data_IF_485270309492
#
_entry.id   IF_485270309492
#
_cell.length_a   1.000
_cell.length_b   1.000
_cell.length_c   1.000
_cell.angle_alpha   90.00
_cell.angle_beta   90.00
_cell.angle_gamma   90.00
#
_symmetry.space_group_name_H-M   'P 1'
#
loop_
_entity.id
_entity.type
_entity.pdbx_description
1 polymer ?
#
# COMPACT_ATOMS: atom_id res chain seq x y z
N UNK A 1 -62.12 -18.48 -53.43
CA UNK A 1 -61.80 -20.33 -52.64
C UNK A 1 -60.43 -20.35 -52.16
N UNK A 2 -59.86 -20.45 -51.23
CA UNK A 2 -60.55 -20.55 -49.81
C UNK A 2 -59.11 -20.73 -48.86
N UNK A 3 -59.13 -20.44 -47.83
CA UNK A 3 -58.86 -21.09 -46.22
C UNK A 3 -57.85 -20.63 -46.26
N UNK A 4 -56.74 -20.31 -45.41
CA UNK A 4 -57.60 -20.10 -43.85
C UNK A 4 -57.09 -19.24 -42.40
N UNK A 5 -57.09 -18.82 -41.82
CA UNK A 5 -57.14 -18.33 -40.33
C UNK A 5 -57.41 -19.42 -39.51
N UNK A 6 -56.24 -19.30 -38.44
CA UNK A 6 -56.46 -19.45 -36.63
C UNK A 6 -55.31 -19.48 -35.86
N UNK A 7 -55.40 -18.24 -35.36
CA UNK A 7 -55.19 -18.00 -33.73
C UNK A 7 -53.57 -18.98 -33.15
N UNK A 8 -53.04 -18.85 -32.47
CA UNK A 8 -52.34 -18.28 -31.45
C UNK A 8 -51.64 -17.56 -30.48
N UNK A 9 -51.73 -16.29 -29.60
CA UNK A 9 -52.18 -17.16 -28.23
C UNK A 9 -50.53 -16.58 -27.27
N UNK A 10 -50.73 -15.42 -26.91
CA UNK A 10 -50.66 -14.60 -25.82
C UNK A 10 -48.37 -14.27 -24.60
N UNK A 11 -48.57 -13.40 -24.74
CA UNK A 11 -47.83 -13.31 -23.57
C UNK A 11 -46.54 -13.87 -23.10
N UNK A 12 -45.47 -13.09 -22.99
CA UNK A 12 -44.84 -12.55 -21.94
C UNK A 12 -43.39 -11.84 -22.21
N UNK A 13 -43.70 -10.70 -21.80
CA UNK A 13 -42.10 -9.51 -21.61
C UNK A 13 -41.08 -10.23 -21.16
N UNK A 14 -39.98 -9.98 -21.62
CA UNK A 14 -38.46 -10.22 -21.28
C UNK A 14 -37.86 -9.25 -21.37
N UNK A 15 -38.07 -8.03 -20.61
CA UNK A 15 -37.37 -7.19 -20.07
C UNK A 15 -35.70 -7.68 -19.91
N UNK A 16 -34.53 -7.89 -20.28
CA UNK A 16 -32.93 -8.15 -20.08
C UNK A 16 -33.28 -7.33 -19.70
N UNK A 17 -32.98 -7.88 -17.89
CA UNK A 17 -32.35 -7.46 -17.13
C UNK A 17 -30.87 -7.58 -17.29
N UNK A 18 -30.21 -6.83 -17.71
CA UNK A 18 -29.12 -6.19 -18.04
C UNK A 18 -28.27 -7.13 -16.33
N UNK A 19 -27.85 -7.76 -15.77
CA UNK A 19 -27.46 -8.64 -14.54
C UNK A 19 -26.67 -7.38 -13.87
N UNK A 20 -26.69 -6.76 -12.67
CA UNK A 20 -25.41 -6.14 -12.14
C UNK A 20 -23.95 -6.87 -12.08
N UNK A 21 -23.45 -5.92 -12.84
CA UNK A 21 -22.10 -6.75 -12.27
C UNK A 21 -21.37 -6.01 -10.93
N UNK A 22 -21.42 -6.83 -10.61
CA UNK A 22 -20.62 -6.68 -9.10
C UNK A 22 -19.21 -5.89 -9.66
N UNK A 23 -19.05 -4.44 -8.62
CA UNK A 23 -17.93 -4.10 -8.41
C UNK A 23 -16.33 -4.83 -8.50
N UNK A 24 -16.29 -4.83 -9.82
CA UNK A 24 -14.58 -5.43 -9.84
C UNK A 24 -13.80 -4.23 -9.63
N UNK A 25 -13.11 -4.43 -8.09
CA UNK A 25 -11.31 -3.90 -7.60
C UNK A 25 -11.59 -2.51 -8.86
N UNK A 26 -11.62 -1.55 -7.99
CA UNK A 26 -11.12 0.19 -8.34
C UNK A 26 -9.80 -0.15 -7.28
N UNK A 27 -8.85 -0.17 -8.71
CA UNK A 27 -7.87 -0.33 -7.80
C UNK A 27 -7.32 0.87 -7.18
N UNK A 28 -6.86 0.39 -6.13
CA UNK A 28 -7.45 1.82 -4.93
C UNK A 28 -6.20 1.92 -4.44
N UNK A 29 -6.06 3.75 -4.78
CA UNK A 29 -4.77 4.50 -4.41
C UNK A 29 -5.38 4.75 -2.63
N UNK A 30 -5.35 3.64 -1.99
CA UNK A 30 -5.53 3.58 -0.54
C UNK A 30 -5.18 2.79 0.23
N UNK A 31 -4.92 2.88 1.69
CA UNK A 31 -4.56 1.61 2.24
C UNK A 31 -5.04 0.00 2.12
N UNK A 32 -5.12 -0.62 1.83
CA UNK A 32 -5.55 -2.17 1.71
C UNK A 32 -5.51 -2.65 3.39
N UNK A 33 -6.76 -2.32 3.63
CA UNK A 33 -6.88 -3.21 5.27
C UNK A 33 -7.16 -4.81 5.51
N UNK A 34 -7.02 -5.49 4.17
CA UNK A 34 -6.98 -6.50 4.57
C UNK A 34 -5.61 -7.14 3.82
N UNK A 35 -4.95 -6.21 3.48
CA UNK A 35 -3.64 -6.64 3.13
C UNK A 35 -2.46 -6.24 4.60
N UNK A 36 -2.89 -5.14 5.22
CA UNK A 36 -2.45 -4.89 6.13
C UNK A 36 -2.61 -5.72 7.45
N UNK A 37 -2.34 -5.08 8.58
CA UNK A 37 -1.54 -5.65 10.15
C UNK A 37 -2.99 -5.11 10.64
N UNK A 38 -3.74 -6.45 11.46
CA UNK A 38 -5.27 -5.88 12.40
C UNK A 38 -5.09 -4.53 13.17
N UNK A 39 -3.59 -4.39 13.39
CA UNK A 39 -3.55 -3.60 14.53
C UNK A 39 -3.60 -1.92 13.64
N UNK A 40 -3.61 -1.59 12.68
CA UNK A 40 -3.53 -0.64 12.10
C UNK A 40 -4.99 -0.22 11.42
N UNK A 41 -5.26 1.12 12.14
CA UNK A 41 -6.29 1.73 11.61
C UNK A 41 -6.24 3.05 10.87
N UNK A 42 -7.06 3.17 9.70
CA UNK A 42 -7.04 3.87 8.52
C UNK A 42 -7.55 4.93 8.53
N UNK A 43 -7.56 6.09 9.09
CA UNK A 43 -8.22 7.49 8.47
C UNK A 43 -7.76 7.89 7.19
N UNK A 44 -8.99 8.37 6.46
CA UNK A 44 -9.00 9.10 5.28
C UNK A 44 -7.94 8.52 3.97
N UNK A 45 -8.11 7.37 4.07
CA UNK A 45 -8.12 6.27 3.09
C UNK A 45 -6.36 5.62 2.87
N UNK A 46 -5.57 7.12 3.47
CA UNK A 46 -4.01 7.35 3.16
C UNK A 46 -3.49 7.07 4.24
N UNK A 47 -4.01 7.82 5.40
CA UNK A 47 -3.40 8.34 6.67
C UNK A 47 -3.50 7.01 7.33
N UNK A 48 -2.78 6.37 8.04
CA UNK A 48 -2.32 5.35 8.82
C UNK A 48 -2.20 5.86 10.51
N UNK A 49 -2.56 5.03 11.23
CA UNK A 49 -2.57 5.05 12.45
C UNK A 49 -2.02 3.58 13.13
N UNK A 50 -2.06 3.26 14.58
CA UNK A 50 -1.81 1.98 15.16
C UNK A 50 -0.70 1.19 15.09
N UNK A 51 -0.85 -0.28 14.95
CA UNK A 51 0.63 -1.04 15.16
C UNK A 51 0.50 -1.87 13.69
N UNK A 52 1.82 -2.64 13.18
CA UNK A 52 2.07 -2.98 12.29
C UNK A 52 2.49 -2.80 11.05
N UNK A 53 2.60 -3.78 10.32
CA UNK A 53 2.22 -3.15 9.05
C UNK A 53 1.50 -2.70 7.73
N UNK A 54 1.70 -1.56 7.30
CA UNK A 54 0.27 -1.15 5.95
C UNK A 54 0.76 -1.05 5.00
N UNK A 55 0.09 -1.89 3.94
CA UNK A 55 0.29 -1.51 2.86
C UNK A 55 -0.86 -0.95 1.81
N UNK A 56 -0.31 -0.06 0.91
CA UNK A 56 -1.09 0.45 0.14
C UNK A 56 -1.53 -0.43 -1.27
N UNK A 57 -2.95 -0.32 -1.69
CA UNK A 57 -3.91 -1.78 -2.62
C UNK A 57 -3.34 -1.63 -3.69
N UNK A 58 -2.28 -0.49 -4.41
CA UNK A 58 -1.92 -0.59 -5.76
C UNK A 58 -0.59 -1.33 -5.65
N UNK A 59 -0.18 -2.40 -6.69
CA UNK A 59 0.47 -2.71 -6.82
C UNK A 59 1.75 -2.13 -7.44
N UNK A 60 3.20 -2.14 -7.19
CA UNK A 60 4.40 -1.18 -8.09
C UNK A 60 4.73 -2.34 -9.41
N UNK A 61 3.84 -1.93 -10.63
CA UNK A 61 3.98 -2.48 -11.57
C UNK A 61 5.00 -1.37 -12.99
N UNK A 62 5.12 -0.28 -12.56
CA UNK A 62 6.09 0.55 -12.91
C UNK A 62 7.46 0.13 -13.21
N UNK A 63 8.21 1.00 -14.00
CA UNK A 63 9.79 0.54 -14.00
C UNK A 63 10.30 1.74 -12.93
N UNK A 64 9.71 2.76 -12.95
CA UNK A 64 9.71 3.81 -11.96
C UNK A 64 8.62 4.59 -11.69
N UNK A 65 8.77 4.64 -9.83
CA UNK A 65 8.02 5.27 -8.95
C UNK A 65 8.53 6.22 -8.04
N UNK A 66 7.40 7.50 -7.51
CA UNK A 66 8.06 8.03 -6.35
C UNK A 66 6.48 8.14 -5.69
N UNK A 67 6.87 8.15 -4.46
CA UNK A 67 5.97 8.53 -3.52
C UNK A 67 6.44 9.10 -2.04
N UNK A 68 5.93 10.04 -0.81
CA UNK A 68 5.71 10.34 -0.26
C UNK A 68 4.95 9.65 1.38
N UNK A 69 5.88 9.67 2.32
CA UNK A 69 4.91 9.95 3.58
C UNK A 69 5.12 10.72 4.84
N UNK A 70 4.02 11.66 5.12
CA UNK A 70 4.23 12.22 5.69
C UNK A 70 3.97 12.10 6.86
N UNK A 71 4.75 12.79 7.89
CA UNK A 71 4.46 12.38 9.69
C UNK A 71 4.10 13.33 10.17
N UNK A 72 3.13 13.43 10.87
CA UNK A 72 2.09 13.52 11.89
C UNK A 72 2.83 13.06 13.50
N UNK A 73 3.29 14.05 14.24
CA UNK A 73 3.62 13.29 15.90
C UNK A 73 3.28 14.46 16.54
N UNK A 74 2.58 14.37 17.77
CA UNK A 74 2.65 14.98 18.76
C UNK A 74 3.77 15.68 19.35
N UNK A 75 4.03 17.05 19.38
CA UNK A 75 5.39 17.82 20.10
C UNK A 75 5.81 17.41 20.94
N UNK A 76 7.17 17.13 20.99
CA UNK A 76 7.64 16.65 22.42
C UNK A 76 7.93 15.17 22.44
N UNK A 77 7.23 14.31 21.41
CA UNK A 77 7.54 12.60 21.07
C UNK A 77 8.36 12.33 19.93
N UNK A 78 9.55 11.41 20.18
CA UNK A 78 10.28 10.90 19.30
C UNK A 78 10.06 9.57 18.82
N UNK A 79 9.71 8.69 17.68
CA UNK A 79 9.47 7.75 17.34
C UNK A 79 10.91 7.22 17.39
N UNK A 80 11.32 5.90 17.58
CA UNK A 80 12.85 5.10 18.06
C UNK A 80 12.60 4.61 16.31
N UNK A 81 11.68 4.07 15.69
CA UNK A 81 11.95 3.37 14.38
C UNK A 81 10.54 3.30 13.78
N UNK A 82 9.84 3.86 12.66
CA UNK A 82 9.48 3.50 11.77
C UNK A 82 9.98 2.72 10.49
N UNK A 83 9.71 1.70 10.19
CA UNK A 83 10.27 1.25 8.60
C UNK A 83 9.44 1.74 7.33
N UNK A 84 9.83 2.24 6.94
CA UNK A 84 9.47 2.00 5.17
C UNK A 84 10.07 1.46 4.17
N UNK A 85 9.25 1.63 3.15
CA UNK A 85 9.91 0.74 1.75
C UNK A 85 8.51 -0.29 1.03
N UNK A 86 8.61 -1.43 0.39
CA UNK A 86 7.36 -2.10 0.20
C UNK A 86 7.84 -3.66 0.72
N UNK A 87 6.53 -4.08 0.44
CA UNK A 87 6.36 -5.25 1.00
C UNK A 87 5.49 -6.08 -0.35
N UNK A 88 6.20 -7.79 -0.06
CA UNK A 88 4.94 -8.58 -1.09
C UNK A 88 3.57 -8.59 -0.65
N UNK A 89 2.49 -8.99 -1.35
CA UNK A 89 0.97 -9.03 -0.49
C UNK A 89 1.41 -10.33 0.38
N UNK A 90 0.84 -9.57 1.57
CA UNK A 90 0.02 -9.87 2.69
C UNK A 90 -1.17 -10.67 3.45
N UNK A 91 -1.58 -11.77 2.92
CA UNK A 91 -3.24 -11.82 3.32
C UNK A 91 -3.44 -12.15 4.77
N UNK A 92 -4.70 -12.35 5.44
CA UNK A 92 -5.10 -12.71 6.92
C UNK A 92 -4.11 -13.82 7.20
N UNK A 93 -4.35 -14.25 6.38
CA UNK A 93 -3.51 -15.89 6.75
C UNK A 93 -1.93 -15.51 7.33
N UNK A 94 -1.64 -14.93 6.56
CA UNK A 94 0.08 -14.41 6.87
C UNK A 94 -0.19 -14.19 8.24
N UNK A 95 -1.38 -13.09 8.70
CA UNK A 95 -1.22 -12.91 10.29
C UNK A 95 -1.75 -13.50 10.58
N UNK A 96 -2.94 -14.66 10.76
CA UNK A 96 -2.83 -15.40 11.49
C UNK A 96 -1.94 -16.59 11.81
N UNK A 97 -1.53 -16.92 11.38
CA UNK A 97 0.46 -17.41 11.60
C UNK A 97 0.89 -16.90 11.87
N UNK A 98 0.82 -15.78 11.52
CA UNK A 98 1.91 -15.10 12.65
C UNK A 98 1.81 -14.65 13.90
N UNK A 99 0.44 -14.53 14.25
CA UNK A 99 -0.35 -14.64 15.71
C UNK A 99 -0.59 -16.02 15.98
N UNK A 100 0.10 -16.64 15.52
CA UNK A 100 -0.06 -18.20 16.05
C UNK A 100 1.71 -18.85 16.83
N UNK A 101 1.84 -18.26 15.85
CA UNK A 101 3.93 -18.19 16.49
C UNK A 101 4.31 -17.75 17.57
N UNK A 102 3.85 -16.04 17.70
CA UNK A 102 4.12 -15.45 18.83
C UNK A 102 3.61 -16.15 19.98
N UNK A 103 2.68 -16.89 20.57
CA UNK A 103 1.96 -17.33 21.26
C UNK A 103 2.80 -18.45 21.82
N UNK A 104 3.57 -19.47 20.94
CA UNK A 104 3.93 -20.45 21.21
C UNK A 104 5.42 -20.46 21.63
N UNK A 105 6.61 -19.53 21.35
CA UNK A 105 8.29 -19.84 21.36
C UNK A 105 8.71 -18.64 21.89
N UNK A 106 9.51 -19.06 23.35
CA UNK A 106 10.83 -18.07 23.70
C UNK A 106 11.54 -17.68 22.82
N UNK A 107 11.64 -17.57 21.69
CA UNK A 107 12.36 -17.47 20.59
C UNK A 107 11.75 -16.15 19.42
N UNK A 108 11.73 -15.13 19.38
CA UNK A 108 11.45 -13.47 19.14
C UNK A 108 11.47 -14.41 17.17
N UNK A 109 10.49 -14.40 16.20
CA UNK A 109 10.82 -14.51 15.22
C UNK A 109 11.91 -13.75 14.57
N UNK A 110 12.99 -14.72 14.26
CA UNK A 110 13.66 -13.85 13.02
C UNK A 110 13.04 -12.70 12.52
N UNK A 111 13.21 -11.31 12.02
CA UNK A 111 13.01 -10.13 11.53
C UNK A 111 12.20 -9.95 10.03
N UNK A 112 13.31 -11.05 9.63
CA UNK A 112 12.48 -11.60 8.07
C UNK A 112 11.65 -12.30 7.78
N UNK A 113 10.86 -12.46 8.84
CA UNK A 113 9.35 -13.37 8.53
C UNK A 113 8.22 -12.56 9.12
N UNK A 114 8.14 -10.92 8.87
CA UNK A 114 7.09 -10.26 9.59
C UNK A 114 6.58 -9.12 8.21
N UNK A 115 7.57 -9.52 6.98
CA UNK A 115 7.39 -8.93 5.66
C UNK A 115 7.82 -7.46 5.58
N UNK A 116 9.00 -7.31 6.77
CA UNK A 116 9.67 -5.57 6.30
C UNK A 116 10.75 -6.39 5.86
N UNK A 117 11.65 -6.92 4.98
CA UNK A 117 12.81 -7.44 4.41
C UNK A 117 12.98 -6.10 3.49
N UNK A 118 12.60 -5.92 2.70
CA UNK A 118 12.43 -4.72 1.84
C UNK A 118 12.53 -3.56 2.21
N UNK A 119 12.19 -2.84 3.79
CA UNK A 119 12.08 -1.97 4.53
C UNK A 119 13.03 -1.25 5.27
N UNK A 120 13.08 -0.20 5.40
CA UNK A 120 13.96 0.27 6.16
C UNK A 120 14.25 1.17 7.63
N UNK A 121 14.63 0.74 8.38
CA UNK A 121 14.48 2.02 9.31
C UNK A 121 14.86 3.05 9.27
N UNK A 122 13.84 4.37 9.52
CA UNK A 122 14.68 5.30 9.28
C UNK A 122 14.51 6.36 10.46
N UNK A 123 15.73 6.10 11.45
CA UNK A 123 15.85 7.52 12.79
C UNK A 123 15.66 8.56 12.37
N UNK A 124 15.29 9.32 13.87
CA UNK A 124 15.44 10.57 13.93
C UNK A 124 13.82 11.24 13.41
N UNK A 125 12.98 10.54 13.16
CA UNK A 125 11.67 11.01 12.61
C UNK A 125 11.70 12.25 13.63
N UNK A 126 10.56 13.59 13.21
CA UNK A 126 10.23 14.64 13.64
C UNK A 126 8.91 14.44 13.31
N UNK A 127 8.01 15.32 13.83
CA UNK A 127 6.65 16.25 13.28
C UNK A 127 7.16 16.94 12.15
N UNK A 128 6.09 16.41 11.34
CA UNK A 128 5.95 17.51 9.78
C UNK A 128 7.22 16.66 8.77
N UNK A 129 7.76 16.08 9.64
CA UNK A 129 9.11 15.09 7.95
C UNK A 129 8.02 14.53 7.41
N UNK A 130 9.23 14.33 5.98
CA UNK A 130 8.60 13.61 4.70
C UNK A 130 9.78 13.08 4.73
N UNK A 131 8.90 11.63 4.24
CA UNK A 131 10.03 10.89 3.97
C UNK A 131 9.16 10.21 2.06
N UNK A 132 10.34 10.62 1.61
CA UNK A 132 10.60 10.29 0.14
C UNK A 132 10.79 8.57 -0.09
N UNK A 133 9.85 7.87 -0.98
CA UNK A 133 10.91 6.60 -1.56
C UNK A 133 11.07 6.50 -2.99
N UNK A 134 11.53 6.62 -3.73
CA UNK A 134 12.02 6.14 -5.45
C UNK A 134 12.52 4.78 -5.70
N UNK A 135 11.48 4.08 -6.16
CA UNK A 135 11.68 2.39 -6.49
C UNK A 135 12.28 2.73 -8.37
N UNK A 136 12.82 1.81 -8.41
CA UNK A 136 12.70 1.74 -10.14
C UNK A 136 13.33 -0.10 -10.04
N UNK A 137 13.25 -0.70 -11.33
CA UNK A 137 13.06 -2.13 -11.50
C UNK A 137 14.49 -2.04 -12.45
N UNK A 138 15.16 -1.56 -13.06
CA UNK A 138 15.82 -1.96 -14.16
C UNK A 138 17.39 -1.45 -13.45
N UNK A 139 17.55 -0.27 -12.59
CA UNK A 139 18.83 -0.02 -12.07
C UNK A 139 19.13 -0.13 -10.44
N UNK A 140 20.24 -0.62 -10.30
CA UNK A 140 20.65 0.01 -8.59
C UNK A 140 20.86 1.27 -8.45
N UNK A 141 20.52 1.94 -6.98
CA UNK A 141 19.56 0.72 -6.25
C UNK A 141 18.34 0.56 -6.96
N UNK A 142 17.29 -0.36 -6.27
CA UNK A 142 15.91 -0.44 -6.71
C UNK A 142 15.20 0.38 -5.58
N UNK A 143 15.61 0.75 -4.34
CA UNK A 143 14.52 1.43 -3.67
C UNK A 143 15.74 2.57 -2.83
N UNK A 144 15.38 3.62 -2.99
CA UNK A 144 16.15 5.14 -2.76
C UNK A 144 15.33 5.25 -1.37
N UNK A 145 15.66 6.03 -0.58
CA UNK A 145 14.93 6.59 0.70
C UNK A 145 15.87 7.89 0.58
N UNK A 146 14.74 9.04 1.00
CA UNK A 146 14.90 10.35 1.15
C UNK A 146 13.98 11.19 2.58
N UNK A 147 15.02 11.94 3.03
CA UNK A 147 14.49 12.06 4.13
C UNK A 147 14.35 13.53 4.34
N UNK A 148 13.21 14.36 4.16
CA UNK A 148 13.55 16.16 3.46
C UNK A 148 14.01 16.29 2.62
N UNK A 149 13.77 15.33 1.56
CA UNK A 149 14.96 15.72 -0.19
C UNK A 149 15.94 15.28 0.03
N UNK A 150 16.19 15.07 1.49
CA UNK A 150 17.94 14.48 1.08
C UNK A 150 18.01 12.90 1.14
N UNK A 151 18.68 12.27 0.08
CA UNK A 151 18.96 11.00 0.07
C UNK A 151 19.86 10.40 0.84
N UNK A 152 19.37 9.16 1.89
CA UNK A 152 19.57 8.35 2.60
C UNK A 152 20.28 7.43 2.03
N UNK A 153 21.60 7.49 1.28
CA UNK A 153 22.45 6.27 0.57
C UNK A 153 22.48 5.03 1.18
N UNK A 154 23.21 4.98 2.38
CA UNK A 154 23.17 3.92 3.17
C UNK A 154 22.14 2.60 3.54
N UNK A 155 21.29 2.89 3.40
CA UNK A 155 20.35 2.20 3.44
C UNK A 155 19.23 1.67 2.60
N UNK A 156 19.95 2.19 1.00
CA UNK A 156 19.11 1.58 0.04
C UNK A 156 18.95 0.04 -0.36
N UNK A 157 18.05 -0.51 -0.89
CA UNK A 157 17.70 -1.78 -0.98
C UNK A 157 18.39 -2.00 -2.90
N UNK A 158 19.09 -2.88 -2.61
CA UNK A 158 18.92 -3.91 -4.15
C UNK A 158 18.43 -5.15 -4.31
N UNK A 159 18.15 -5.39 -5.53
CA UNK A 159 17.86 -6.63 -5.72
C UNK A 159 16.38 -7.31 -5.17
N UNK A 160 15.06 -6.59 -5.20
CA UNK A 160 14.01 -7.33 -5.16
C UNK A 160 13.54 -8.25 -6.61
N UNK A 161 12.69 -9.17 -6.22
CA UNK A 161 11.59 -9.78 -7.58
C UNK A 161 10.11 -9.67 -6.84
N UNK A 162 9.81 -9.50 -7.86
CA UNK A 162 7.98 -10.08 -8.21
C UNK A 162 7.17 -8.62 -7.50
N UNK A 163 6.04 -9.08 -7.49
CA UNK A 163 4.92 -7.59 -7.70
C UNK A 163 4.93 -7.22 -5.64
N UNK A 164 5.40 -5.64 -5.36
CA UNK A 164 5.39 -5.67 -4.67
C UNK A 164 4.57 -4.26 -4.44
N UNK A 165 4.27 -4.14 -3.19
CA UNK A 165 3.53 -2.85 -3.00
C UNK A 165 4.06 -1.86 -1.51
N UNK A 166 3.76 -0.45 -2.02
CA UNK A 166 4.28 0.89 -0.79
C UNK A 166 3.58 0.16 0.74
N UNK A 167 4.38 0.22 1.38
CA UNK A 167 4.24 -0.14 2.91
C UNK A 167 5.16 1.26 3.81
N UNK A 168 4.35 0.84 4.95
CA UNK A 168 4.92 1.11 5.93
C UNK A 168 4.70 1.00 7.22
N UNK A 169 5.43 0.52 8.14
CA UNK A 169 5.58 -0.27 9.42
C UNK A 169 5.72 0.76 10.71
N UNK A 170 4.18 0.56 11.24
CA UNK A 170 4.05 1.21 12.90
C UNK A 170 4.65 0.51 14.16
N UNK A 171 5.52 1.82 14.84
CA UNK A 171 5.69 0.87 16.30
C UNK A 171 4.57 0.72 17.04
N UNK A 172 4.79 -0.35 17.90
CA UNK A 172 3.58 -0.16 18.90
C UNK A 172 3.79 0.74 19.81
N UNK A 173 4.60 1.32 20.67
CA UNK A 173 4.84 2.65 21.26
C UNK A 173 3.80 3.65 21.33
N UNK A 174 3.43 3.91 19.87
CA UNK A 174 2.66 5.31 19.05
C UNK A 174 1.25 5.00 19.03
N UNK A 175 0.99 4.21 19.02
CA UNK A 175 -0.52 3.79 18.56
C UNK A 175 -1.74 4.88 18.07
N UNK A 176 -1.63 5.71 19.07
CA UNK A 176 -2.99 6.79 19.05
C UNK A 176 -2.40 7.97 18.35
N UNK A 177 -1.20 8.34 18.56
CA UNK A 177 -0.14 9.35 18.69
C UNK A 177 0.61 9.65 17.00
N UNK A 178 1.24 8.94 16.81
CA UNK A 178 1.53 8.71 15.13
C UNK A 178 1.07 8.38 14.28
N UNK A 179 0.69 9.63 13.41
CA UNK A 179 -0.11 9.74 12.00
C UNK A 179 0.91 9.40 10.98
N UNK A 180 0.37 8.73 9.56
CA UNK A 180 1.69 8.58 9.14
C UNK A 180 1.00 8.85 7.56
N UNK A 181 0.91 9.76 6.73
CA UNK A 181 -0.08 9.92 5.72
C UNK A 181 0.82 9.74 4.85
N UNK A 182 0.36 8.73 3.44
CA UNK A 182 0.86 8.12 1.95
C UNK A 182 0.42 9.61 1.21
N UNK A 183 1.53 9.63 0.02
CA UNK A 183 1.13 10.94 -0.59
C UNK A 183 1.31 9.99 -1.79
N UNK A 184 0.90 9.85 -3.07
CA UNK A 184 0.46 9.30 -4.05
C UNK A 184 0.66 10.06 -5.94
N UNK A 185 0.46 11.17 -5.13
CA UNK A 185 -0.02 12.12 -5.97
C UNK A 185 1.25 13.52 -6.72
N UNK A 186 1.45 13.71 -7.84
CA UNK A 186 2.57 15.00 -8.04
C UNK A 186 2.61 15.85 -7.67
N UNK A 187 1.37 16.23 -7.58
CA UNK A 187 0.95 17.41 -7.24
C UNK A 187 0.81 17.84 -5.38
N UNK A 188 0.98 16.94 -4.72
CA UNK A 188 0.71 16.98 -3.47
C UNK A 188 2.11 16.72 -2.61
N UNK A 189 2.98 16.32 -3.44
CA UNK A 189 4.39 15.92 -2.58
C UNK A 189 4.84 17.18 -2.49
N UNK A 190 5.78 16.88 -1.02
CA UNK A 190 6.25 18.15 -0.31
C UNK A 190 7.46 18.53 -1.07
N UNK A 191 8.12 17.21 -1.29
CA UNK A 191 9.74 17.08 -2.12
C UNK A 191 9.13 17.17 -3.37
N UNK A 192 10.75 17.75 -4.11
CA UNK A 192 10.48 17.18 -5.70
C UNK A 192 11.18 15.61 -5.35
N UNK A 193 10.92 15.29 -6.67
CA UNK A 193 10.90 14.23 -7.22
C UNK A 193 12.56 14.00 -7.67
N UNK A 194 13.62 12.83 -7.03
CA UNK A 194 14.94 13.12 -6.89
C UNK A 194 15.37 13.26 -8.69
N UNK A 195 14.75 12.46 -9.77
CA UNK A 195 14.55 12.43 -10.81
C UNK A 195 13.45 12.50 -11.80
N UNK A 196 13.86 12.95 -13.25
CA UNK A 196 12.47 13.15 -13.76
C UNK A 196 11.63 11.84 -14.59
N UNK A 197 12.21 10.70 -14.14
CA UNK A 197 12.09 9.54 -14.48
C UNK A 197 11.05 8.43 -13.74
N UNK A 198 10.88 9.44 -12.14
CA UNK A 198 10.44 8.97 -11.28
C UNK A 198 9.22 10.03 -11.34
N UNK A 199 8.04 9.45 -11.64
CA UNK A 199 7.04 9.21 -11.98
C UNK A 199 5.39 9.17 -10.01
N UNK A 200 4.37 9.51 -10.34
CA UNK A 200 3.20 9.18 -8.91
C UNK A 200 2.95 7.97 -9.62
N UNK A 201 2.72 6.95 -8.32
CA UNK A 201 2.12 5.74 -8.46
C UNK A 201 1.12 5.68 -9.26
N UNK A 202 0.81 5.02 -10.35
CA UNK A 202 0.24 4.70 -11.82
C UNK A 202 -0.31 3.57 -11.10
N UNK A 203 -1.73 3.55 -10.88
CA UNK A 203 -2.78 2.27 -11.05
C UNK A 203 -2.78 1.61 -12.39
N UNK A 204 -2.31 0.17 -12.66
CA UNK A 204 -3.13 -0.42 -13.64
C UNK A 204 -4.39 -0.48 -13.87
N UNK A 205 -4.65 0.24 -14.92
CA UNK A 205 -5.94 -0.17 -15.55
C UNK A 205 -5.91 -1.29 -16.21
N UNK A 206 -7.20 -2.58 -15.64
CA UNK A 206 -7.02 -3.34 -16.27
C UNK A 206 -7.89 -3.17 -17.86
N UNK A 207 -7.41 -2.84 -19.19
CA UNK A 207 -7.81 -2.80 -20.29
C UNK A 207 -8.78 -4.03 -20.33
N UNK A 208 -10.35 -4.05 -20.22
CA UNK A 208 -11.38 -4.88 -20.11
C UNK A 208 -11.88 -5.13 -21.86
#
# INVERSE_FOLDING_TARGET
MGCCCSCNVDEVGRTAKESEMVEQDRAQKSINVRMSSPGIKVEDNLCVTGSGLALIGTALEQDAAYWEYHISLPTRKHVDTILFGVSTKRDRKFYEELSCNEQNDEEALPSESNGTDLMRCIEGIQNDDIIGIAMQQSDLPMLQFFHNGEPLYDIAVNRFRGVVYPSVSLPVSFEKDLKVTAVLAENQFGQLSPAPKFGPIIVARSIV
#
